data_IF_787089485924
#
_entry.id   IF_787089485924
#
_cell.length_a   1.000
_cell.length_b   1.000
_cell.length_c   1.000
_cell.angle_alpha   90.00
_cell.angle_beta   90.00
_cell.angle_gamma   90.00
#
_symmetry.space_group_name_H-M   'P 1'
#
loop_
_entity.id
_entity.type
_entity.pdbx_description
1 polymer ?
#
# COMPACT_ATOMS: atom_id res chain seq x y z
N UNK A 1 20.25 -16.34 22.16
CA UNK A 1 20.92 -15.97 20.60
C UNK A 1 19.20 -15.57 20.25
N UNK A 2 18.90 -14.64 20.43
CA UNK A 2 17.87 -14.41 20.43
C UNK A 2 17.33 -12.62 18.82
N UNK A 3 18.55 -12.10 19.08
CA UNK A 3 18.73 -10.61 18.58
C UNK A 3 18.69 -11.12 16.81
N UNK A 4 19.79 -11.95 16.96
CA UNK A 4 20.20 -12.37 14.96
C UNK A 4 18.58 -12.04 14.27
N UNK A 5 17.86 -12.66 14.60
CA UNK A 5 16.74 -13.39 14.34
C UNK A 5 15.52 -12.36 14.21
N UNK A 6 16.00 -11.40 15.09
CA UNK A 6 14.39 -10.21 15.43
C UNK A 6 15.29 -9.11 14.16
N UNK A 7 16.23 -9.42 14.22
CA UNK A 7 16.87 -8.08 13.48
C UNK A 7 16.78 -8.50 11.79
N UNK A 8 16.79 -9.79 11.72
CA UNK A 8 16.73 -10.55 10.26
C UNK A 8 15.40 -10.18 9.67
N UNK A 9 14.23 -10.39 10.76
CA UNK A 9 13.18 -9.99 10.46
C UNK A 9 12.77 -8.81 10.14
N UNK A 10 13.45 -7.85 11.15
CA UNK A 10 13.12 -6.52 10.94
C UNK A 10 13.54 -6.06 9.39
N UNK A 11 14.39 -6.68 8.91
CA UNK A 11 15.07 -6.09 7.93
C UNK A 11 14.58 -6.61 6.55
N UNK A 12 14.13 -8.25 6.79
CA UNK A 12 13.13 -8.53 5.64
C UNK A 12 11.90 -7.77 5.20
N UNK A 13 11.38 -7.57 6.45
CA UNK A 13 10.10 -6.56 6.40
C UNK A 13 9.94 -5.30 5.86
N UNK A 14 11.45 -4.39 6.21
CA UNK A 14 12.13 -3.47 5.36
C UNK A 14 11.97 -3.54 4.05
N UNK A 15 12.66 -3.99 3.78
CA UNK A 15 13.10 -4.55 2.28
C UNK A 15 11.86 -4.82 1.52
N UNK A 16 11.06 -5.97 1.93
CA UNK A 16 9.52 -5.75 1.31
C UNK A 16 8.30 -4.67 1.38
N UNK A 17 8.38 -4.17 2.35
CA UNK A 17 7.96 -2.49 2.35
C UNK A 17 8.36 -1.56 1.07
N UNK A 18 9.71 -1.40 1.11
CA UNK A 18 10.50 -0.68 0.39
C UNK A 18 10.28 -1.11 -1.21
N UNK A 19 10.30 -3.15 -1.28
CA UNK A 19 10.52 -2.77 -2.60
C UNK A 19 8.53 -3.11 -3.27
N UNK A 20 7.62 -3.24 -2.48
CA UNK A 20 6.51 -2.71 -2.71
C UNK A 20 6.00 -1.24 -2.95
N UNK A 21 6.79 -0.32 -2.47
CA UNK A 21 6.93 0.97 -2.79
C UNK A 21 6.98 1.03 -4.24
N UNK A 22 8.17 0.36 -4.53
CA UNK A 22 9.01 0.20 -5.78
C UNK A 22 7.84 -0.18 -6.99
N UNK A 23 7.23 -1.00 -7.13
CA UNK A 23 5.98 -1.48 -7.44
C UNK A 23 4.64 -1.00 -7.54
N UNK A 24 5.17 0.01 -6.75
CA UNK A 24 3.40 0.92 -6.26
C UNK A 24 2.26 -0.23 -5.85
N UNK A 25 2.34 -1.06 -5.81
CA UNK A 25 1.38 -2.13 -4.83
C UNK A 25 1.33 -1.65 -3.49
N UNK A 26 0.70 -0.65 -2.99
CA UNK A 26 0.46 -0.72 -1.86
C UNK A 26 -0.12 -1.79 -0.91
N UNK A 27 0.38 -2.34 -0.37
CA UNK A 27 -0.09 -3.36 1.26
C UNK A 27 -1.98 -2.55 1.67
N UNK A 28 -2.61 -3.90 1.56
CA UNK A 28 -4.00 -3.47 2.38
C UNK A 28 -4.10 -3.20 3.55
N UNK A 29 -3.08 -4.33 4.28
CA UNK A 29 -3.38 -3.98 5.51
C UNK A 29 -2.79 -2.50 6.01
N UNK A 30 -1.49 -2.38 5.83
CA UNK A 30 -1.18 -1.11 5.39
C UNK A 30 -2.30 0.35 5.21
N UNK A 31 -2.99 0.07 4.58
CA UNK A 31 -4.04 1.12 3.61
C UNK A 31 -5.68 1.30 4.83
N UNK A 32 -5.51 -0.03 5.66
CA UNK A 32 -6.95 0.25 6.42
C UNK A 32 -6.14 0.50 7.87
N UNK A 33 -4.69 0.33 7.89
CA UNK A 33 -4.15 0.99 9.32
C UNK A 33 -4.21 2.25 9.01
N UNK A 34 -3.89 3.06 7.93
CA UNK A 34 -3.55 4.04 7.45
C UNK A 34 -5.29 4.87 7.40
N UNK A 35 -6.13 4.39 6.92
CA UNK A 35 -7.38 5.08 7.44
C UNK A 35 -7.93 5.11 8.64
N UNK A 36 -7.90 3.90 9.14
CA UNK A 36 -8.19 3.71 10.67
C UNK A 36 -7.35 5.08 11.66
N UNK A 37 -6.41 5.09 11.19
CA UNK A 37 -6.08 6.29 12.30
C UNK A 37 -6.08 8.03 11.84
N UNK A 38 -6.16 7.95 10.24
CA UNK A 38 -6.06 9.24 9.71
C UNK A 38 -7.81 9.87 9.14
N UNK A 39 -8.62 8.68 9.38
CA UNK A 39 -10.07 9.09 8.71
C UNK A 39 -10.65 7.64 9.13
N UNK A 40 -10.84 8.37 10.87
CA UNK A 40 -11.42 7.51 11.86
C UNK A 40 -13.63 7.66 11.30
N UNK A 41 -13.36 8.10 10.60
CA UNK A 41 -15.05 8.57 10.26
C UNK A 41 -15.11 8.10 8.55
N UNK A 42 -13.96 7.33 7.97
CA UNK A 42 -14.59 6.56 6.41
C UNK A 42 -14.21 5.61 6.65
N UNK A 43 -15.09 4.92 6.12
CA UNK A 43 -14.88 3.39 6.24
C UNK A 43 -13.84 2.65 4.77
N UNK A 44 -12.84 2.11 4.92
CA UNK A 44 -11.57 1.87 4.41
C UNK A 44 -12.62 1.12 3.05
N UNK A 45 -12.13 1.09 1.87
CA UNK A 45 -12.55 0.35 0.55
C UNK A 45 -12.24 -0.78 0.83
N UNK A 46 -13.01 -1.90 0.01
CA UNK A 46 -12.49 -3.27 0.09
C UNK A 46 -11.44 -3.62 -0.81
N UNK A 47 -11.17 -4.98 -0.55
CA UNK A 47 -9.69 -4.60 -1.06
C UNK A 47 -9.73 -4.80 -2.55
N UNK A 48 -11.22 -5.57 -3.16
CA UNK A 48 -11.15 -5.45 -4.54
C UNK A 48 -11.10 -4.01 -5.10
N UNK A 49 -11.45 -3.03 -4.55
CA UNK A 49 -11.38 -1.71 -4.66
C UNK A 49 -10.10 -0.93 -4.92
N UNK A 50 -9.55 -1.25 -3.75
CA UNK A 50 -8.34 -1.03 -3.17
C UNK A 50 -6.71 -1.29 -3.93
N UNK A 51 -6.95 -2.47 -4.58
CA UNK A 51 -6.94 -3.40 -5.85
C UNK A 51 -6.84 -2.60 -7.33
N UNK A 52 -8.32 -2.24 -7.81
CA UNK A 52 -8.62 -1.32 -8.98
C UNK A 52 -8.26 -0.13 -9.05
N UNK A 53 -8.18 0.77 -7.78
CA UNK A 53 -7.65 2.18 -6.88
C UNK A 53 -6.14 1.92 -7.43
N UNK A 54 -5.16 1.24 -7.27
CA UNK A 54 -4.07 0.66 -7.57
C UNK A 54 -3.55 0.63 -9.20
N UNK A 55 -4.58 -0.24 -9.51
CA UNK A 55 -4.26 -0.85 -11.24
C UNK A 55 -4.74 0.88 -11.55
N UNK A 56 -6.05 1.35 -11.22
CA UNK A 56 -6.41 2.60 -12.22
C UNK A 56 -4.94 3.86 -11.87
N UNK A 57 -4.66 3.85 -10.98
CA UNK A 57 -3.84 4.90 -10.77
C UNK A 57 -2.47 4.20 -11.63
N UNK A 58 -1.80 3.26 -11.66
CA UNK A 58 -0.99 2.85 -12.73
C UNK A 58 -0.93 2.67 -14.01
N UNK A 59 -1.95 2.38 -14.80
CA UNK A 59 -2.57 1.76 -15.90
C UNK A 59 -3.35 2.88 -16.65
N UNK A 60 -4.03 4.00 -15.37
CA UNK A 60 -4.94 4.58 -16.02
C UNK A 60 -5.96 4.15 -16.71
N UNK A 61 -6.43 2.46 -16.80
CA UNK A 61 -7.74 2.12 -16.89
C UNK A 61 -8.96 2.11 -16.56
N UNK A 62 -9.77 3.38 -16.77
CA UNK A 62 -10.77 3.50 -15.93
C UNK A 62 -10.90 5.24 -15.84
N UNK A 63 -11.11 6.06 -16.96
CA UNK A 63 -11.35 7.59 -16.81
C UNK A 63 -11.23 8.31 -16.05
N UNK A 64 -10.75 7.96 -14.96
CA UNK A 64 -10.87 9.22 -13.54
C UNK A 64 -9.40 9.68 -12.92
N UNK A 65 -8.50 10.19 -13.68
CA UNK A 65 -7.25 10.79 -13.09
C UNK A 65 -6.19 9.77 -12.98
N UNK A 66 -5.59 9.16 -14.04
CA UNK A 66 -4.58 8.86 -14.82
C UNK A 66 -3.40 9.79 -15.57
N UNK A 67 -2.24 10.15 -14.33
CA UNK A 67 -1.76 11.17 -14.59
C UNK A 67 -1.79 12.40 -15.42
N UNK A 68 -2.22 13.84 -15.04
CA UNK A 68 -2.48 14.90 -15.29
C UNK A 68 -1.39 15.55 -15.00
N UNK A 69 -0.23 15.27 -15.92
CA UNK A 69 0.93 15.76 -15.94
C UNK A 69 0.65 17.80 -15.95
N UNK A 70 0.23 18.38 -14.53
CA UNK A 70 0.08 19.98 -14.55
C UNK A 70 1.82 20.51 -15.06
#
# INVERSE_FOLDING_TARGET
>A
MQSFRERLQAFNKCVCDGARLMVGQGDYGTYVAHIAKTHPDQAPMTEREFFRNRENARFGVGNSSGFRCC
#
